data_IF_322189183956
#
_entry.id   IF_322189183956
#
_cell.length_a   1.000
_cell.length_b   1.000
_cell.length_c   1.000
_cell.angle_alpha   90.00
_cell.angle_beta   90.00
_cell.angle_gamma   90.00
#
_symmetry.space_group_name_H-M   'P 1'
#
loop_
_entity.id
_entity.type
_entity.pdbx_description
1 polymer ?
#
# COMPACT_ATOMS: atom_id res chain seq x y z
N UNK A 1 29.10 -76.38 11.59
CA UNK A 1 28.49 -75.88 12.40
C UNK A 1 27.60 -74.63 12.76
N UNK A 2 26.80 -74.88 12.75
CA UNK A 2 25.80 -73.78 13.40
C UNK A 2 26.36 -72.80 14.88
N UNK A 3 26.10 -71.33 14.05
CA UNK A 3 25.05 -70.25 15.16
C UNK A 3 25.60 -69.00 14.54
N UNK A 4 23.95 -68.73 13.97
CA UNK A 4 23.53 -67.66 14.55
C UNK A 4 23.29 -66.56 15.08
N UNK A 5 22.93 -65.68 13.93
CA UNK A 5 22.06 -64.03 14.46
C UNK A 5 23.45 -63.20 14.84
N UNK A 6 23.32 -61.82 13.79
CA UNK A 6 22.80 -60.85 14.32
C UNK A 6 22.43 -59.59 12.99
N UNK A 7 21.32 -59.45 12.82
CA UNK A 7 20.66 -58.14 12.62
C UNK A 7 21.22 -56.59 12.66
N UNK A 8 21.84 -55.98 11.87
CA UNK A 8 22.63 -54.46 12.10
C UNK A 8 21.71 -54.32 11.03
N UNK A 9 20.82 -53.30 10.70
CA UNK A 9 20.20 -52.43 10.30
C UNK A 9 20.92 -51.25 10.30
N UNK A 10 21.43 -50.92 9.26
CA UNK A 10 22.58 -49.73 8.63
C UNK A 10 21.18 -48.32 7.88
N UNK A 11 20.67 -47.71 9.08
CA UNK A 11 19.87 -46.64 8.22
C UNK A 11 20.64 -45.91 7.52
N UNK A 12 20.66 -46.22 6.20
CA UNK A 12 21.08 -44.41 5.73
C UNK A 12 20.05 -43.62 5.90
N UNK A 13 20.18 -42.85 7.03
CA UNK A 13 19.45 -41.37 6.89
C UNK A 13 20.16 -40.36 6.11
N UNK A 14 19.67 -40.54 4.39
CA UNK A 14 19.78 -39.42 3.54
C UNK A 14 19.18 -38.32 4.29
N UNK A 15 19.94 -37.44 5.16
CA UNK A 15 20.28 -36.00 5.12
C UNK A 15 20.07 -35.11 4.29
N UNK A 16 18.70 -35.17 3.49
CA UNK A 16 18.65 -33.97 2.37
C UNK A 16 19.00 -33.16 3.32
N UNK A 17 20.14 -32.40 2.80
CA UNK A 17 20.66 -30.94 2.97
C UNK A 17 19.47 -30.27 2.73
N UNK A 18 19.16 -28.96 3.04
CA UNK A 18 18.16 -28.13 2.74
C UNK A 18 19.29 -27.18 2.50
N UNK A 19 19.81 -27.06 1.10
CA UNK A 19 20.98 -26.37 0.85
C UNK A 19 20.15 -24.84 0.41
N UNK A 20 20.03 -23.96 1.97
CA UNK A 20 19.90 -22.58 1.96
C UNK A 20 21.05 -22.29 0.39
N UNK A 21 20.52 -22.20 -0.31
CA UNK A 21 20.91 -21.27 -1.46
C UNK A 21 21.40 -20.10 -0.91
N UNK A 22 22.80 -19.57 -0.71
CA UNK A 22 23.20 -18.34 0.34
C UNK A 22 22.42 -17.30 -0.87
N UNK A 23 21.70 -16.25 -0.70
CA UNK A 23 20.86 -15.08 -1.44
C UNK A 23 21.50 -14.46 -2.03
N UNK A 24 21.71 -14.53 -3.27
CA UNK A 24 22.21 -13.65 -4.72
C UNK A 24 21.97 -12.27 -4.27
N UNK A 25 23.38 -11.67 -4.85
CA UNK A 25 23.29 -9.96 -4.75
C UNK A 25 22.74 -9.58 -5.88
N UNK A 26 22.28 -8.41 -6.06
CA UNK A 26 21.60 -8.17 -7.73
C UNK A 26 22.39 -8.01 -8.50
N UNK A 27 24.00 -7.75 -8.39
CA UNK A 27 25.11 -8.35 -9.30
C UNK A 27 25.15 -9.07 -10.24
N UNK A 28 24.49 -10.50 -9.03
CA UNK A 28 24.77 -12.09 -9.71
C UNK A 28 23.30 -12.32 -10.65
N UNK A 29 22.41 -11.48 -10.00
CA UNK A 29 21.33 -11.96 -10.83
C UNK A 29 21.09 -11.07 -12.45
N UNK A 30 21.70 -9.90 -12.27
CA UNK A 30 21.62 -9.29 -13.65
C UNK A 30 23.46 -9.73 -14.41
N UNK A 31 23.84 -10.24 -13.63
CA UNK A 31 25.13 -10.70 -14.34
C UNK A 31 25.10 -12.30 -15.72
N UNK A 32 23.64 -12.90 -15.22
CA UNK A 32 22.75 -13.98 -16.25
C UNK A 32 23.07 -13.29 -17.52
N UNK A 33 23.45 -13.96 -18.53
CA UNK A 33 23.38 -13.58 -19.85
C UNK A 33 21.88 -13.77 -20.25
N UNK A 34 21.05 -14.49 -20.14
CA UNK A 34 20.01 -14.60 -19.87
C UNK A 34 18.86 -13.34 -19.62
N UNK A 35 19.50 -13.57 -18.43
CA UNK A 35 18.37 -12.13 -17.77
C UNK A 35 18.71 -11.08 -18.84
N UNK A 36 20.24 -10.46 -19.04
CA UNK A 36 20.34 -9.42 -19.45
C UNK A 36 20.00 -9.23 -20.76
N UNK A 37 19.75 -10.46 -21.62
CA UNK A 37 19.10 -10.41 -22.74
C UNK A 37 17.60 -10.27 -23.33
N UNK A 38 17.26 -10.91 -21.56
CA UNK A 38 15.51 -10.82 -21.51
C UNK A 38 14.97 -9.12 -22.16
N UNK A 39 13.37 -9.18 -22.59
CA UNK A 39 13.21 -8.26 -22.83
C UNK A 39 12.64 -7.58 -20.79
N UNK A 40 12.08 -6.37 -20.72
CA UNK A 40 11.67 -6.05 -19.83
C UNK A 40 10.54 -7.12 -19.29
N UNK A 41 9.75 -7.29 -19.63
CA UNK A 41 8.04 -8.18 -18.96
C UNK A 41 8.85 -9.70 -18.65
N UNK A 42 9.60 -10.27 -19.29
CA UNK A 42 10.57 -11.54 -19.26
C UNK A 42 11.37 -11.78 -18.06
N UNK A 43 12.02 -10.45 -17.86
CA UNK A 43 12.48 -10.47 -16.55
C UNK A 43 12.27 -10.26 -15.68
N UNK A 44 11.00 -9.61 -15.52
CA UNK A 44 9.79 -9.88 -14.11
C UNK A 44 9.60 -10.90 -13.93
N UNK A 45 9.40 -11.46 -15.36
CA UNK A 45 8.49 -12.97 -15.06
C UNK A 45 9.69 -14.14 -14.42
N UNK A 46 10.83 -13.85 -14.88
CA UNK A 46 11.79 -14.81 -14.41
C UNK A 46 12.21 -14.65 -13.30
N UNK A 47 12.16 -13.04 -12.33
CA UNK A 47 12.37 -12.95 -11.09
C UNK A 47 10.87 -13.56 -10.22
N UNK A 48 9.87 -13.46 -10.77
CA UNK A 48 8.54 -13.99 -10.00
C UNK A 48 8.26 -15.59 -9.91
N UNK A 49 8.76 -15.99 -11.16
CA UNK A 49 9.18 -17.72 -11.03
C UNK A 49 10.20 -17.87 -9.79
N UNK A 50 11.40 -17.31 -9.67
CA UNK A 50 12.42 -17.47 -8.74
C UNK A 50 12.33 -17.57 -7.63
N UNK A 51 10.99 -16.37 -7.04
CA UNK A 51 10.05 -16.14 -5.87
C UNK A 51 8.92 -17.57 -5.51
N UNK A 52 8.78 -17.73 -6.67
CA UNK A 52 7.87 -18.85 -6.25
C UNK A 52 8.72 -20.44 -6.07
N UNK A 53 10.30 -20.74 -7.30
CA UNK A 53 10.80 -21.65 -6.56
C UNK A 53 11.47 -21.75 -5.09
N UNK A 54 11.65 -20.24 -4.85
CA UNK A 54 12.21 -19.95 -3.34
C UNK A 54 13.28 -19.93 -3.62
N UNK A 55 13.88 -19.51 -4.46
CA UNK A 55 15.47 -19.80 -5.11
C UNK A 55 15.54 -17.91 -4.70
N UNK A 56 14.94 -17.57 -4.89
CA UNK A 56 14.98 -15.84 -3.89
C UNK A 56 14.06 -15.63 -3.22
N UNK A 57 14.40 -14.93 -2.03
CA UNK A 57 13.32 -14.15 -1.47
C UNK A 57 13.40 -12.92 -1.47
N UNK A 58 12.49 -11.83 -1.38
CA UNK A 58 11.70 -10.90 -1.82
C UNK A 58 12.98 -9.72 -1.36
N UNK A 59 13.63 -9.83 -0.26
CA UNK A 59 14.97 -9.18 0.12
C UNK A 59 15.50 -9.71 -0.42
N UNK A 60 16.06 -10.24 -1.17
CA UNK A 60 17.25 -10.42 -2.37
C UNK A 60 17.39 -8.82 -3.60
N UNK A 61 15.83 -8.93 -3.26
CA UNK A 61 15.28 -7.77 -5.06
C UNK A 61 15.60 -6.54 -4.31
N UNK A 62 16.34 -5.49 -5.32
CA UNK A 62 16.41 -4.21 -4.58
C UNK A 62 14.82 -3.27 -5.40
N UNK A 63 14.66 -2.29 -4.20
CA UNK A 63 13.44 -1.58 -4.75
C UNK A 63 13.92 -1.14 -5.88
N UNK A 64 14.58 0.07 -6.46
CA UNK A 64 15.00 0.69 -7.62
C UNK A 64 15.32 -0.32 -8.53
N UNK A 65 16.07 -1.32 -8.36
CA UNK A 65 15.85 -2.52 -9.56
C UNK A 65 14.32 -2.97 -10.13
N UNK A 66 13.63 -2.85 -9.13
CA UNK A 66 11.80 -3.53 -9.45
C UNK A 66 11.44 -1.94 -9.93
N UNK A 67 11.41 -0.40 -9.71
CA UNK A 67 10.91 0.13 -9.78
C UNK A 67 11.64 0.27 -11.44
N UNK A 68 12.69 0.30 -11.53
CA UNK A 68 13.32 0.12 -13.38
C UNK A 68 12.73 -0.35 -14.14
N UNK A 69 12.31 -2.15 -13.76
CA UNK A 69 12.44 -2.89 -14.57
C UNK A 69 10.53 -2.89 -14.75
N UNK A 70 9.33 -2.37 -13.88
CA UNK A 70 8.43 -1.68 -13.98
C UNK A 70 8.37 -0.66 -15.02
N UNK A 71 9.11 0.67 -14.73
CA UNK A 71 9.12 1.76 -15.68
C UNK A 71 9.53 1.26 -16.97
N UNK A 72 10.06 0.58 -17.06
CA UNK A 72 10.85 0.21 -18.44
C UNK A 72 9.92 -0.56 -19.23
N UNK A 73 8.65 -1.37 -18.58
CA UNK A 73 7.49 -2.05 -19.10
C UNK A 73 6.67 -1.40 -20.02
N UNK A 74 6.51 -0.01 -18.87
CA UNK A 74 5.35 0.80 -19.06
C UNK A 74 5.97 1.90 -20.23
N UNK A 75 7.14 2.12 -20.43
CA UNK A 75 7.57 3.81 -20.40
C UNK A 75 6.95 3.81 -22.47
N UNK A 76 6.66 3.18 -23.20
CA UNK A 76 5.51 3.18 -24.43
C UNK A 76 4.08 4.10 -23.95
N UNK A 77 3.67 4.23 -23.14
CA UNK A 77 2.43 4.53 -22.85
C UNK A 77 2.53 6.14 -22.44
N UNK A 78 2.43 6.50 -23.31
CA UNK A 78 2.33 8.13 -23.18
C UNK A 78 1.75 8.77 -22.66
N UNK A 79 0.41 8.07 -22.47
CA UNK A 79 -0.79 8.94 -21.78
C UNK A 79 -0.62 8.55 -20.20
N UNK A 80 -0.60 9.59 -19.38
CA UNK A 80 -0.90 9.35 -17.85
C UNK A 80 -1.87 7.73 -17.66
N UNK A 81 -3.30 8.16 -17.61
CA UNK A 81 -4.38 7.39 -17.50
C UNK A 81 -3.88 5.44 -17.78
N UNK A 82 -3.04 5.58 -19.40
CA UNK A 82 -2.91 4.39 -19.63
C UNK A 82 -1.58 3.86 -19.08
N UNK A 83 -0.79 4.47 -18.78
CA UNK A 83 0.68 4.40 -18.36
C UNK A 83 0.09 3.52 -16.38
N UNK A 84 -0.71 3.96 -16.11
CA UNK A 84 -1.35 3.99 -14.50
C UNK A 84 -1.64 1.99 -14.83
N UNK A 85 -3.07 2.32 -15.68
CA UNK A 85 -3.56 1.11 -16.14
C UNK A 85 -2.44 -0.05 -16.85
N UNK A 86 -1.93 0.19 -17.33
CA UNK A 86 -0.90 -0.66 -17.77
C UNK A 86 0.13 -1.17 -16.12
N UNK A 87 0.47 -0.21 -15.56
CA UNK A 87 1.22 -0.64 -14.49
C UNK A 87 0.53 -1.26 -13.59
N UNK A 88 -0.63 -0.85 -13.60
CA UNK A 88 -1.76 -1.77 -12.78
C UNK A 88 -2.12 -3.59 -12.88
N UNK A 89 -1.73 -3.85 -14.21
CA UNK A 89 -2.37 -5.00 -14.94
C UNK A 89 -0.91 -5.70 -14.72
N UNK A 90 0.64 -5.05 -14.39
CA UNK A 90 1.57 -5.72 -14.03
C UNK A 90 1.98 -6.07 -12.75
N UNK A 91 1.30 -4.92 -12.13
CA UNK A 91 1.43 -5.35 -10.44
C UNK A 91 0.19 -6.38 -9.86
N UNK A 92 -0.65 -6.63 -10.90
CA UNK A 92 -1.75 -7.47 -10.36
C UNK A 92 -1.16 -9.29 -11.11
N UNK A 93 -0.36 -9.03 -12.02
CA UNK A 93 -0.01 -10.01 -12.29
C UNK A 93 2.01 -10.70 -12.11
N UNK A 94 2.72 -9.44 -11.23
CA UNK A 94 3.63 -9.60 -10.41
C UNK A 94 3.70 -9.57 -9.06
N UNK A 95 2.33 -10.02 -8.46
CA UNK A 95 2.15 -9.49 -7.51
C UNK A 95 2.75 -10.15 -5.81
N UNK A 96 3.77 -11.47 -6.39
CA UNK A 96 4.58 -11.71 -5.30
C UNK A 96 6.24 -10.56 -4.89
N UNK A 97 6.23 -9.85 -6.38
CA UNK A 97 8.05 -9.30 -6.74
C UNK A 97 7.34 -7.50 -5.62
N UNK A 98 8.48 -7.87 -5.02
CA UNK A 98 8.38 -6.05 -4.05
C UNK A 98 7.42 -5.33 -4.63
N UNK A 99 7.12 -4.62 -3.79
CA UNK A 99 6.18 -3.50 -4.08
C UNK A 99 6.74 -2.20 -4.48
N UNK A 100 6.76 -1.36 -5.69
CA UNK A 100 7.00 0.04 -6.16
C UNK A 100 6.55 1.09 -6.09
N UNK A 101 6.43 1.00 -4.15
CA UNK A 101 5.37 2.21 -3.95
C UNK A 101 5.81 3.66 -4.94
N UNK A 102 6.90 4.21 -4.72
CA UNK A 102 7.28 5.19 -5.14
C UNK A 102 6.97 5.25 -6.38
N UNK A 103 7.14 4.74 -7.26
CA UNK A 103 6.83 4.64 -8.75
C UNK A 103 5.30 4.89 -9.11
N UNK A 104 4.43 4.41 -8.19
CA UNK A 104 2.84 3.82 -8.27
C UNK A 104 2.55 5.06 -7.57
N UNK A 105 3.32 5.88 -6.95
CA UNK A 105 2.59 7.08 -6.15
C UNK A 105 2.87 8.32 -7.43
N UNK A 106 4.19 8.39 -8.03
CA UNK A 106 4.54 9.13 -9.33
C UNK A 106 3.03 8.60 -10.45
N UNK A 107 2.95 7.28 -10.67
CA UNK A 107 2.28 7.35 -11.93
C UNK A 107 0.46 8.32 -11.35
N UNK A 108 0.39 8.19 -10.00
CA UNK A 108 -1.14 8.41 -9.25
C UNK A 108 -0.96 10.07 -9.85
N UNK A 109 0.17 10.56 -9.14
CA UNK A 109 0.12 11.67 -9.67
C UNK A 109 0.11 12.82 -10.82
N UNK A 110 0.83 11.93 -11.68
CA UNK A 110 0.93 12.19 -12.99
C UNK A 110 -0.73 11.65 -13.80
N UNK A 111 -1.43 10.83 -13.03
CA UNK A 111 -2.59 11.11 -13.37
C UNK A 111 -3.40 11.82 -12.74
N UNK A 112 -3.63 12.44 -11.87
CA UNK A 112 -4.34 13.52 -11.02
C UNK A 112 -3.62 14.45 -11.69
N UNK A 113 -2.98 14.79 -12.39
CA UNK A 113 -2.73 16.65 -12.88
C UNK A 113 -3.12 16.52 -14.37
N UNK A 114 -3.63 15.12 -14.97
CA UNK A 114 -4.59 15.20 -16.30
C UNK A 114 -6.20 15.46 -15.82
N UNK A 115 -6.66 15.42 -14.80
CA UNK A 115 -7.79 15.45 -14.22
C UNK A 115 -8.07 16.98 -14.39
N UNK A 116 -9.53 17.20 -14.55
CA UNK A 116 -10.01 18.31 -13.89
C UNK A 116 -10.38 19.39 -12.64
N UNK A 117 -10.06 18.08 -11.63
CA UNK A 117 -9.92 18.29 -10.06
C UNK A 117 -8.36 18.27 -10.14
N UNK A 118 -7.60 17.68 -10.23
CA UNK A 118 -5.91 18.34 -10.43
C UNK A 118 -5.65 19.50 -11.03
N UNK A 119 -6.22 19.72 -12.47
CA UNK A 119 -5.88 21.43 -13.09
C UNK A 119 -6.25 22.65 -11.75
N UNK A 120 -7.79 21.88 -11.43
CA UNK A 120 -8.06 23.00 -10.48
C UNK A 120 -7.67 23.14 -9.06
N UNK A 121 -6.83 21.80 -8.55
CA UNK A 121 -6.43 21.86 -7.16
C UNK A 121 -7.30 21.49 -6.12
N UNK A 122 -8.73 21.16 -6.96
CA UNK A 122 -9.57 20.17 -6.16
C UNK A 122 -9.06 19.30 -5.44
N UNK A 123 -8.80 19.29 -4.34
CA UNK A 123 -8.07 18.38 -3.55
C UNK A 123 -8.91 17.21 -3.44
N UNK A 124 -10.70 17.33 -2.44
CA UNK A 124 -11.55 16.10 -2.50
C UNK A 124 -11.77 15.48 -3.53
N UNK A 125 -11.95 16.45 -5.24
CA UNK A 125 -12.18 15.64 -6.26
C UNK A 125 -11.04 14.49 -6.29
N UNK A 126 -9.90 15.10 -6.56
CA UNK A 126 -8.57 14.18 -6.60
C UNK A 126 -8.63 13.04 -5.14
N UNK A 127 -9.11 13.25 -4.16
CA UNK A 127 -9.12 12.39 -3.16
C UNK A 127 -10.20 11.11 -3.60
N UNK A 128 -11.32 11.48 -4.18
CA UNK A 128 -12.25 10.80 -4.87
C UNK A 128 -11.88 9.86 -6.16
N UNK A 129 -10.93 10.50 -6.79
CA UNK A 129 -10.35 10.05 -8.33
C UNK A 129 -9.16 8.82 -7.40
N UNK A 130 -8.55 8.88 -6.64
CA UNK A 130 -7.71 8.06 -5.35
C UNK A 130 -8.66 6.53 -5.16
N UNK A 131 -9.65 6.82 -4.86
CA UNK A 131 -10.17 6.30 -3.94
C UNK A 131 -10.98 5.16 -5.17
N UNK A 132 -11.63 5.88 -6.28
CA UNK A 132 -11.87 4.98 -7.38
C UNK A 132 -11.10 3.61 -8.07
N UNK A 133 -8.99 4.80 -8.05
CA UNK A 133 -8.52 3.43 -8.18
C UNK A 133 -8.10 2.46 -7.54
N UNK A 134 -8.41 3.10 -5.95
CA UNK A 134 -8.36 2.02 -5.37
C UNK A 134 -9.24 0.70 -4.82
N UNK A 135 -10.75 1.52 -5.24
CA UNK A 135 -11.60 -0.07 -5.67
C UNK A 135 -11.59 -0.16 -7.07
N UNK A 136 -11.36 -0.03 -7.98
CA UNK A 136 -11.02 -0.52 -9.38
C UNK A 136 -9.80 -1.95 -9.19
N UNK A 137 -8.72 -1.92 -7.81
CA UNK A 137 -7.69 -2.47 -7.65
C UNK A 137 -6.67 -2.18 -8.67
N UNK A 138 -6.54 -0.51 -8.79
CA UNK A 138 -5.65 -0.50 -10.14
C UNK A 138 -4.32 0.44 -8.86
N UNK A 139 -4.82 0.60 -7.82
CA UNK A 139 -3.43 0.85 -7.03
C UNK A 139 -3.65 0.17 -5.34
N UNK A 140 -2.80 0.63 -4.40
CA UNK A 140 -2.88 -0.11 -2.95
C UNK A 140 -3.02 0.63 -1.94
N UNK A 141 -3.60 0.33 -0.76
CA UNK A 141 -3.55 1.07 0.62
C UNK A 141 -2.69 1.45 0.75
N UNK A 142 -1.49 0.79 0.82
CA UNK A 142 -0.18 1.37 1.06
C UNK A 142 0.55 2.95 0.53
N UNK A 143 -0.28 3.23 -1.15
CA UNK A 143 -0.16 3.81 -1.37
C UNK A 143 -0.91 5.20 -1.23
N UNK A 144 -1.76 4.51 -1.40
CA UNK A 144 -3.38 6.14 -1.58
C UNK A 144 -3.33 6.30 0.36
N UNK A 145 -2.73 5.27 1.37
CA UNK A 145 -2.95 6.14 2.66
C UNK A 145 -2.16 7.52 2.40
N UNK A 146 -1.49 7.74 2.81
CA UNK A 146 -0.28 8.68 2.93
C UNK A 146 -1.13 10.28 1.79
N UNK A 147 -1.20 9.64 0.31
CA UNK A 147 -1.87 10.91 -0.29
C UNK A 147 -3.26 11.40 0.11
N UNK A 148 -3.97 10.42 0.56
CA UNK A 148 -5.38 10.46 0.97
C UNK A 148 -5.21 11.46 2.69
N UNK A 149 -4.16 10.98 3.55
CA UNK A 149 -4.22 11.94 4.22
C UNK A 149 -3.13 13.24 3.84
N UNK A 150 -2.34 13.62 3.17
CA UNK A 150 -1.41 14.55 2.87
C UNK A 150 -2.55 15.65 2.02
N UNK A 151 -3.42 15.12 1.16
CA UNK A 151 -4.43 15.98 0.95
C UNK A 151 -5.82 15.95 1.42
N UNK A 152 -6.02 15.21 2.45
CA UNK A 152 -7.25 16.13 3.65
C UNK A 152 -6.61 16.57 4.45
N UNK A 153 -5.44 16.39 5.05
CA UNK A 153 -4.59 17.89 5.95
C UNK A 153 -4.49 19.04 5.21
N UNK A 154 -4.01 19.01 3.91
CA UNK A 154 -3.96 20.40 2.93
C UNK A 154 -5.08 21.08 2.74
N UNK A 155 -6.42 20.12 2.61
CA UNK A 155 -7.55 20.49 1.99
C UNK A 155 -8.60 21.55 3.21
N UNK A 156 -8.27 20.74 4.50
CA UNK A 156 -8.64 20.81 6.14
C UNK A 156 -8.04 22.48 6.27
N UNK A 157 -6.96 23.04 6.59
CA UNK A 157 -6.17 23.88 6.59
C UNK A 157 -6.16 25.05 5.69
N UNK A 158 -6.89 24.57 4.31
CA UNK A 158 -7.23 25.64 3.53
C UNK A 158 -8.73 26.13 3.44
N UNK A 159 -9.36 25.34 4.15
CA UNK A 159 -10.55 26.04 4.11
C UNK A 159 -10.84 26.49 5.44
N UNK A 160 -10.99 27.87 5.30
CA UNK A 160 -11.30 28.85 5.78
C UNK A 160 -12.71 28.83 6.50
N UNK A 161 -14.20 28.28 6.62
CA UNK A 161 -15.13 27.99 6.85
C UNK A 161 -15.03 26.54 7.91
N UNK A 162 -13.99 25.65 7.45
CA UNK A 162 -13.62 24.41 8.21
C UNK A 162 -13.00 25.02 9.44
N UNK A 163 -12.16 25.90 9.56
CA UNK A 163 -11.29 26.75 10.09
C UNK A 163 -12.17 26.92 11.47
N UNK A 164 -13.46 27.39 11.15
CA UNK A 164 -14.25 28.38 12.11
C UNK A 164 -15.30 27.29 12.65
N UNK A 165 -14.61 26.31 12.64
CA UNK A 165 -16.04 25.42 12.62
C UNK A 165 -15.84 24.74 14.37
N UNK A 166 -16.95 24.91 14.99
CA UNK A 166 -16.77 23.74 16.51
C UNK A 166 -16.23 22.21 16.53
N UNK A 167 -15.41 21.62 17.48
CA UNK A 167 -15.17 20.39 17.03
C UNK A 167 -15.86 19.27 16.87
N UNK A 168 -17.10 19.65 16.91
CA UNK A 168 -18.38 18.54 16.66
C UNK A 168 -18.24 18.68 14.67
N UNK A 169 -18.82 19.94 14.59
CA UNK A 169 -18.78 19.88 12.81
C UNK A 169 -17.42 19.72 12.46
N UNK A 170 -16.27 19.91 12.78
CA UNK A 170 -15.28 19.49 12.14
C UNK A 170 -15.15 17.96 11.96
N UNK A 171 -15.98 17.31 13.05
CA UNK A 171 -15.94 15.83 13.13
C UNK A 171 -16.95 15.43 11.91
N UNK A 172 -17.72 16.24 11.96
CA UNK A 172 -19.20 15.81 10.60
C UNK A 172 -18.71 16.24 9.82
N UNK A 173 -18.19 17.44 9.36
CA UNK A 173 -17.52 17.30 8.04
C UNK A 173 -16.47 16.48 7.69
N UNK A 174 -15.57 16.04 8.26
CA UNK A 174 -14.72 14.71 7.47
C UNK A 174 -15.34 13.67 7.63
N UNK A 175 -16.74 12.86 8.56
CA UNK A 175 -17.84 12.15 7.99
C UNK A 175 -18.37 12.47 7.12
N UNK A 176 -19.06 13.40 7.13
CA UNK A 176 -19.24 13.74 4.95
C UNK A 176 -18.17 13.54 3.84
N UNK A 177 -17.35 14.26 4.34
CA UNK A 177 -16.25 13.65 3.18
C UNK A 177 -16.14 12.00 3.03
N UNK A 178 -16.09 11.21 4.05
CA UNK A 178 -16.14 9.87 3.90
C UNK A 178 -17.57 9.21 3.44
N UNK A 179 -18.94 9.88 4.01
CA UNK A 179 -19.83 9.60 2.57
C UNK A 179 -20.05 10.13 1.77
N UNK A 180 -19.47 10.83 0.93
CA UNK A 180 -19.25 11.18 -0.40
C UNK A 180 -18.22 10.57 -1.03
N UNK A 181 -17.54 9.26 -0.16
CA UNK A 181 -16.19 8.70 -0.82
C UNK A 181 -15.37 9.37 -1.10
N UNK A 182 -14.69 10.54 -0.79
CA UNK A 182 -13.60 10.92 -0.84
C UNK A 182 -12.36 10.22 -0.57
N UNK A 183 -12.65 9.81 0.35
CA UNK A 183 -11.73 8.42 0.87
C UNK A 183 -12.17 7.62 2.18
N UNK A 184 -11.65 6.57 2.28
CA UNK A 184 -12.24 5.00 2.86
C UNK A 184 -11.83 4.84 4.38
N UNK A 185 -12.15 4.42 5.46
CA UNK A 185 -12.64 5.06 6.55
C UNK A 185 -10.83 4.87 7.26
N UNK A 186 -9.89 4.06 7.03
CA UNK A 186 -8.86 3.93 8.20
C UNK A 186 -8.14 5.59 7.18
N UNK A 187 -8.02 5.96 6.79
CA UNK A 187 -7.43 7.60 6.61
C UNK A 187 -8.36 9.04 7.65
N UNK A 188 -9.53 8.45 7.58
CA UNK A 188 -10.68 8.75 8.23
C UNK A 188 -9.92 8.51 9.98
N UNK A 189 -9.98 7.55 10.10
CA UNK A 189 -9.62 7.04 11.53
C UNK A 189 -8.54 7.87 12.10
N UNK A 190 -7.41 7.99 11.38
CA UNK A 190 -6.15 7.98 12.08
C UNK A 190 -6.25 9.82 11.93
N UNK A 191 -6.99 10.33 10.86
CA UNK A 191 -6.92 11.80 10.80
C UNK A 191 -7.93 12.37 12.43
N UNK A 192 -9.38 11.52 12.26
CA UNK A 192 -10.46 12.04 13.47
C UNK A 192 -9.92 12.22 14.86
N UNK A 193 -8.84 10.83 15.51
CA UNK A 193 -7.83 10.55 16.34
C UNK A 193 -6.81 12.06 16.66
N UNK A 194 -6.38 12.16 15.99
CA UNK A 194 -5.66 13.28 15.94
C UNK A 194 -6.66 15.06 16.30
N UNK A 195 -7.81 15.26 15.96
CA UNK A 195 -8.69 16.07 15.50
C UNK A 195 -9.00 16.03 17.26
N UNK A 196 -9.33 14.50 17.56
CA UNK A 196 -9.81 14.20 18.94
C UNK A 196 -9.18 14.60 20.12
N UNK A 197 -7.91 14.56 20.01
CA UNK A 197 -6.68 14.75 20.70
C UNK A 197 -6.28 16.32 20.95
N UNK A 198 -6.52 16.95 20.29
CA UNK A 198 -6.20 18.25 19.83
C UNK A 198 -7.77 19.39 20.71
N UNK A 199 -8.78 18.26 20.53
CA UNK A 199 -10.00 18.88 20.96
C UNK A 199 -9.87 18.82 22.47
N UNK A 200 -9.34 17.70 22.95
CA UNK A 200 -9.34 17.28 24.66
C UNK A 200 -8.19 18.02 25.80
N UNK A 201 -7.52 18.50 24.38
CA UNK A 201 -5.61 18.69 24.92
C UNK A 201 -6.32 20.41 25.22
N UNK A 202 -7.23 20.98 24.70
CA UNK A 202 -7.34 22.51 25.10
C UNK A 202 -9.06 22.42 25.46
N UNK A 203 -9.58 21.44 25.99
CA UNK A 203 -10.82 21.28 26.86
C UNK A 203 -10.27 21.54 28.09
N UNK A 204 -11.19 22.38 29.19
CA UNK A 204 -10.69 22.16 30.29
C UNK A 204 -11.24 20.56 31.06
N UNK A 205 -10.23 20.11 31.71
CA UNK A 205 -10.03 18.84 32.90
C UNK A 205 -11.97 18.21 33.28
N UNK A 206 -12.41 19.28 33.47
CA UNK A 206 -14.01 18.90 34.13
C UNK A 206 -15.00 18.50 33.27
N UNK A 207 -14.50 19.20 32.16
CA UNK A 207 -15.11 19.30 30.34
C UNK A 207 -15.14 17.85 29.84
N UNK A 208 -13.81 17.46 29.78
CA UNK A 208 -13.24 16.31 28.71
C UNK A 208 -14.37 14.96 28.76
N UNK A 209 -14.85 14.84 29.82
CA UNK A 209 -14.99 13.31 29.95
C UNK A 209 -16.83 13.55 29.06
N UNK A 210 -17.48 14.69 29.46
CA UNK A 210 -18.53 15.03 28.93
C UNK A 210 -18.38 15.73 27.34
N UNK A 211 -17.48 16.24 26.55
CA UNK A 211 -16.71 16.29 25.45
C UNK A 211 -16.54 14.57 24.72
N UNK A 212 -15.72 13.94 25.26
CA UNK A 212 -15.31 13.05 24.79
C UNK A 212 -16.76 11.90 24.34
N UNK A 213 -17.90 12.10 25.50
CA UNK A 213 -18.62 11.06 25.49
C UNK A 213 -19.66 11.61 24.18
N UNK A 214 -19.59 12.58 23.81
CA UNK A 214 -20.33 13.45 22.91
C UNK A 214 -19.56 13.23 21.59
N UNK A 215 -18.33 13.01 21.40
CA UNK A 215 -17.46 12.64 20.38
C UNK A 215 -17.40 11.16 19.89
N UNK A 216 -18.01 10.02 21.33
CA UNK A 216 -17.31 8.73 20.89
C UNK A 216 -18.63 8.21 20.08
N UNK A 217 -20.06 9.02 19.26
CA UNK A 217 -20.63 8.03 18.79
C UNK A 217 -20.16 8.09 16.87
N UNK A 218 -19.27 9.60 17.06
CA UNK A 218 -18.60 10.09 15.81
C UNK A 218 -17.79 8.88 16.08
N UNK A 219 -16.52 8.61 16.85
CA UNK A 219 -15.28 7.51 16.73
C UNK A 219 -15.37 6.09 16.83
N UNK A 220 -16.61 5.88 16.97
CA UNK A 220 -17.07 4.38 17.07
C UNK A 220 -17.67 4.35 15.54
N UNK A 221 -18.11 5.13 14.80
CA UNK A 221 -18.47 5.35 13.63
C UNK A 221 -17.22 5.02 12.54
N UNK A 222 -16.15 5.29 12.58
CA UNK A 222 -14.45 5.51 12.24
C UNK A 222 -14.01 3.48 12.62
N UNK A 223 -14.01 3.37 13.87
CA UNK A 223 -13.86 2.29 14.67
C UNK A 223 -14.32 1.34 13.87
N UNK A 224 -15.87 1.03 14.20
CA UNK A 224 -16.77 0.66 13.46
C UNK A 224 -16.73 -0.23 11.75
N UNK A 225 -16.43 0.92 11.18
CA UNK A 225 -16.18 0.15 9.97
C UNK A 225 -14.16 -0.67 9.55
N UNK A 226 -13.14 0.19 10.69
CA UNK A 226 -11.91 -0.78 10.42
C UNK A 226 -12.18 -2.16 11.34
N UNK A 227 -13.23 -2.45 11.87
CA UNK A 227 -13.30 -4.08 12.07
C UNK A 227 -13.70 -4.94 10.85
N UNK A 228 -14.62 -4.87 10.16
CA UNK A 228 -14.55 -5.92 9.19
C UNK A 228 -13.95 -5.94 7.91
N UNK A 229 -12.72 -4.74 7.92
CA UNK A 229 -11.21 -4.74 7.21
C UNK A 229 -10.30 -6.02 7.56
N UNK A 230 -10.44 -6.46 9.01
CA UNK A 230 -9.67 -7.22 9.34
C UNK A 230 -8.07 -6.49 10.32
N UNK A 231 -8.32 -5.34 10.85
CA UNK A 231 -7.05 -4.30 11.21
C UNK A 231 -7.47 -4.13 12.74
N UNK A 232 -8.58 -4.51 13.36
CA UNK A 232 -8.73 -4.64 14.66
C UNK A 232 -8.93 -6.30 15.27
N UNK A 233 -8.53 -7.06 15.87
CA UNK A 233 -9.01 -8.26 16.70
C UNK A 233 -9.81 -7.98 17.72
#
# INVERSE_FOLDING_TARGET
MRKSFLLVTCCFLLSAAVVCAAPKTYSELVAGEAFAKAAPAQRLEMLNSQLDSKELKSSDLSGDLMVRLFNDCIHSEKEAPARLDAYAKLRNQFNKLPQTYELETNLIVNFLATTAEGQKGDLVGMMKHIQTLLDAKKTCWPVVAPLHEGMLAAHLVSNAEYQKMSAKDKLAYVKKLVGESAFKDMTGTRFVRGVVTDVLMVTAEDQQKAVYDELVPLLDTFTKIAIPNGYFK
#
